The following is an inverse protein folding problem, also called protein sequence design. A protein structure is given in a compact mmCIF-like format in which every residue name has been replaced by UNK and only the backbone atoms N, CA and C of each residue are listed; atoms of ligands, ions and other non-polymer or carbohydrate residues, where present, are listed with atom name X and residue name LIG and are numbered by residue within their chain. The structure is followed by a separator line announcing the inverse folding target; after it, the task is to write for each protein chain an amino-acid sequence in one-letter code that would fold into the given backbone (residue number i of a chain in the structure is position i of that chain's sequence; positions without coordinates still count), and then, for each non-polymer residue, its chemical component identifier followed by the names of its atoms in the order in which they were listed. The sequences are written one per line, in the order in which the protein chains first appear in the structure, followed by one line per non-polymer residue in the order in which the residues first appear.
data_IF_720918975841
#
_entry.id   IF_720918975841
#
_cell.length_a   1.000
_cell.length_b   1.000
_cell.length_c   1.000
_cell.angle_alpha   90.00
_cell.angle_beta   90.00
_cell.angle_gamma   90.00
#
_symmetry.space_group_name_H-M   'P 1'
#
loop_
_entity.id
_entity.type
_entity.pdbx_description
1 polymer ?
#
# COMPACT_ATOMS: atom_id res chain seq x y z
N UNK A 1 17.44 -5.01 12.16
CA UNK A 1 18.47 -4.66 10.74
C UNK A 1 17.94 -5.77 9.38
N UNK A 2 18.19 -5.09 8.52
CA UNK A 2 17.74 -5.72 7.32
C UNK A 2 19.03 -6.82 7.26
N UNK A 3 18.43 -7.68 6.93
CA UNK A 3 19.29 -8.88 5.82
C UNK A 3 19.18 -8.83 4.51
N UNK A 4 20.85 -8.34 4.13
CA UNK A 4 20.98 -8.32 2.85
C UNK A 4 21.61 -9.50 2.28
N UNK A 5 21.42 -10.92 2.63
CA UNK A 5 21.05 -11.67 2.25
C UNK A 5 19.21 -12.33 1.59
N UNK A 6 18.83 -11.23 2.17
CA UNK A 6 17.59 -11.72 1.74
C UNK A 6 17.05 -11.22 0.95
N UNK A 7 15.76 -11.13 -0.28
CA UNK A 7 15.50 -9.82 -0.65
C UNK A 7 14.35 -9.19 0.07
N UNK A 8 14.61 -8.16 -0.02
CA UNK A 8 13.80 -6.54 0.73
C UNK A 8 12.88 -6.03 -0.72
N UNK A 9 11.57 -6.19 0.23
CA UNK A 9 10.48 -6.37 -0.14
C UNK A 9 9.42 -5.23 0.42
N UNK A 10 8.35 -4.82 -0.59
CA UNK A 10 7.22 -3.68 0.02
C UNK A 10 6.16 -4.29 -0.99
N UNK A 11 5.41 -4.91 0.22
CA UNK A 11 4.14 -5.53 -0.40
C UNK A 11 2.76 -4.66 -0.17
N UNK A 12 2.63 -3.25 0.56
CA UNK A 12 1.87 -2.44 1.14
C UNK A 12 2.19 -1.18 0.97
N UNK A 13 1.93 -0.96 -0.55
CA UNK A 13 2.96 0.86 -0.80
C UNK A 13 1.64 1.21 -1.96
N UNK A 14 1.13 2.45 -1.69
CA UNK A 14 0.54 3.21 -2.54
C UNK A 14 0.89 3.94 -3.18
N UNK A 15 0.82 3.84 -4.59
CA UNK A 15 1.59 4.35 -6.01
C UNK A 15 1.11 5.92 -5.55
N UNK A 16 -0.41 6.74 -5.08
CA UNK A 16 -0.55 7.62 -4.92
C UNK A 16 -0.83 8.42 -3.68
N UNK A 17 -0.14 7.59 -2.80
CA UNK A 17 0.43 8.08 -1.27
C UNK A 17 1.69 8.07 -1.39
N UNK A 18 2.83 8.18 -2.58
CA UNK A 18 3.95 8.21 -2.72
C UNK A 18 4.31 9.26 -3.33
N UNK A 19 3.87 10.79 -3.72
CA UNK A 19 3.92 11.55 -4.93
C UNK A 19 4.85 12.56 -4.15
N UNK A 20 5.89 12.62 -4.33
CA UNK A 20 7.30 13.33 -3.70
C UNK A 20 6.67 14.75 -3.65
N UNK A 21 7.31 15.57 -2.66
CA UNK A 21 6.85 17.00 -2.44
C UNK A 21 7.52 18.02 -3.44
N UNK A 22 8.64 17.15 -4.01
CA UNK A 22 9.19 18.20 -4.88
C UNK A 22 8.46 17.81 -6.58
N UNK A 23 7.79 16.54 -6.67
CA UNK A 23 7.37 16.25 -8.08
C UNK A 23 5.83 17.62 -7.53
N UNK A 24 5.18 17.53 -6.34
CA UNK A 24 3.55 18.25 -6.01
C UNK A 24 3.97 19.74 -6.61
N UNK A 25 5.61 19.93 -6.17
CA UNK A 25 5.78 21.62 -6.38
C UNK A 25 5.58 21.85 -7.80
N UNK A 26 6.55 20.75 -9.06
CA UNK A 26 6.85 20.76 -9.99
C UNK A 26 5.68 20.70 -11.11
N UNK A 27 4.59 19.69 -10.79
CA UNK A 27 3.75 19.62 -11.25
C UNK A 27 2.73 20.98 -10.84
N UNK A 28 2.39 20.91 -10.02
CA UNK A 28 1.89 22.43 -9.43
C UNK A 28 2.24 23.73 -10.44
N UNK A 29 3.73 23.57 -10.48
CA UNK A 29 3.69 25.53 -11.43
C UNK A 29 3.67 24.92 -12.84
N UNK A 30 3.95 23.34 -13.35
CA UNK A 30 3.51 23.40 -14.68
C UNK A 30 2.16 23.48 -15.25
N UNK A 31 0.99 23.09 -14.29
CA UNK A 31 -0.16 23.30 -14.25
C UNK A 31 -0.78 24.24 -14.25
N UNK A 32 0.07 25.29 -13.86
CA UNK A 32 -0.82 26.57 -12.78
C UNK A 32 -1.53 26.31 -11.71
N UNK A 33 -1.59 25.27 -10.40
CA UNK A 33 -2.10 24.63 -9.92
C UNK A 33 -1.96 25.31 -8.18
N UNK A 34 -2.64 25.68 -7.56
CA UNK A 34 -2.86 27.13 -6.81
C UNK A 34 -2.23 25.94 -5.42
N UNK A 35 -1.02 25.88 -5.08
CA UNK A 35 -0.54 25.00 -4.01
C UNK A 35 -0.42 26.08 -2.62
N UNK A 36 -1.04 25.32 -0.96
CA UNK A 36 -0.74 25.89 -0.40
C UNK A 36 0.61 26.85 0.24
N UNK A 37 1.77 26.12 -0.63
CA UNK A 37 2.94 27.00 -0.52
C UNK A 37 3.93 26.86 -2.03
N UNK A 38 4.85 27.91 -1.89
CA UNK A 38 5.93 27.95 -2.87
C UNK A 38 7.11 27.56 -2.74
N UNK A 39 7.75 27.10 -2.16
CA UNK A 39 8.95 26.22 -2.45
C UNK A 39 8.99 25.47 -1.53
N UNK A 40 9.46 24.62 -1.50
CA UNK A 40 9.68 22.90 -0.99
C UNK A 40 9.71 23.08 0.54
N UNK A 41 10.14 23.94 1.17
CA UNK A 41 11.02 23.83 2.78
C UNK A 41 9.13 24.12 3.32
N UNK A 42 8.40 25.02 2.37
CA UNK A 42 7.10 25.57 2.91
C UNK A 42 6.34 24.69 2.57
N UNK A 43 6.46 23.92 1.39
CA UNK A 43 4.92 23.09 0.94
C UNK A 43 5.37 22.13 2.04
N UNK A 44 6.22 21.26 2.24
CA UNK A 44 6.73 19.87 2.97
C UNK A 44 5.71 19.49 3.84
N UNK A 45 5.32 20.67 4.78
CA UNK A 45 4.25 20.61 6.43
C UNK A 45 3.06 20.51 5.42
N UNK A 46 2.71 20.62 4.67
CA UNK A 46 1.20 20.86 3.64
C UNK A 46 0.73 19.07 3.50
N UNK A 47 1.81 18.59 2.74
CA UNK A 47 2.00 17.58 1.93
C UNK A 47 2.11 16.32 2.17
N UNK A 48 3.23 16.33 3.55
CA UNK A 48 3.33 15.46 4.94
C UNK A 48 3.03 15.18 6.28
N UNK A 49 3.26 14.57 7.05
CA UNK A 49 2.35 14.23 8.65
C UNK A 49 4.21 15.10 9.14
N UNK A 50 3.74 15.68 9.84
CA UNK A 50 4.62 16.40 10.75
C UNK A 50 4.63 15.78 12.01
N UNK A 51 3.18 15.48 12.58
CA UNK A 51 2.59 15.40 13.68
C UNK A 51 1.44 14.03 13.90
N UNK A 52 1.04 13.47 14.32
CA UNK A 52 0.34 12.50 14.16
C UNK A 52 -1.20 13.28 14.06
N UNK A 53 -1.75 12.57 12.77
CA UNK A 53 -3.36 12.85 12.59
C UNK A 53 -4.56 12.70 13.88
N UNK A 54 -5.23 13.04 14.16
CA UNK A 54 -6.89 12.38 14.43
C UNK A 54 -6.98 11.65 14.32
N UNK A 55 -7.05 10.57 13.10
CA UNK A 55 -7.47 9.60 12.63
C UNK A 55 -7.01 9.62 11.07
N UNK A 56 -7.88 8.46 10.82
CA UNK A 56 -7.22 7.55 9.54
C UNK A 56 -8.09 8.88 8.48
N UNK A 57 -8.70 9.23 8.80
CA UNK A 57 -9.99 10.23 7.80
C UNK A 57 -9.35 11.70 7.84
N UNK A 58 -8.03 12.27 8.58
CA UNK A 58 -7.82 13.33 8.78
C UNK A 58 -6.27 13.41 7.94
N UNK A 59 -5.75 11.83 8.16
CA UNK A 59 -4.77 11.36 7.32
C UNK A 59 -4.85 11.40 5.64
N UNK A 60 -5.80 10.87 5.77
CA UNK A 60 -6.16 10.79 4.35
C UNK A 60 -6.45 12.03 3.09
N UNK A 61 -6.81 13.00 4.09
CA UNK A 61 -6.38 14.03 3.48
C UNK A 61 -5.49 14.89 2.98
N UNK A 62 -3.83 14.29 3.82
CA UNK A 62 -2.75 14.96 3.54
C UNK A 62 -2.70 14.69 2.15
N UNK A 63 -3.22 13.12 1.53
CA UNK A 63 -2.72 12.60 -0.19
C UNK A 63 -3.37 13.39 -1.32
N UNK A 64 -4.37 14.36 -0.67
CA UNK A 64 -5.30 15.31 -1.80
C UNK A 64 -4.33 16.25 -2.78
N UNK A 65 -3.56 16.63 -1.91
CA UNK A 65 -2.51 17.65 -2.62
C UNK A 65 -1.16 17.00 -3.69
N UNK A 66 -1.31 15.84 -3.88
CA UNK A 66 -0.46 14.74 -4.43
C UNK A 66 -1.16 14.49 -5.54
N UNK A 67 -2.89 14.09 -5.76
CA UNK A 67 -3.25 13.60 -6.59
C UNK A 67 -3.82 15.16 -7.40
N UNK A 68 -3.95 16.30 -6.33
CA UNK A 68 -4.35 17.13 -7.08
C UNK A 68 -3.68 17.62 -8.24
N UNK A 69 -2.39 17.45 -8.04
CA UNK A 69 -1.30 18.15 -9.42
C UNK A 69 -1.50 17.18 -10.74
N UNK A 70 -2.24 15.75 -10.32
CA UNK A 70 -1.94 14.93 -11.51
C UNK A 70 -2.54 15.69 -12.70
N UNK A 71 -2.98 16.48 -13.04
CA UNK A 71 -3.53 17.21 -14.36
C UNK A 71 -3.62 16.79 -16.14
N UNK A 72 -2.53 15.32 -15.88
CA UNK A 72 -2.72 15.05 -17.54
C UNK A 72 -1.97 13.80 -16.97
N UNK A 73 -2.24 12.61 -17.76
CA UNK A 73 -2.11 11.34 -18.07
C UNK A 73 -0.58 11.21 -18.04
N UNK A 74 0.35 12.29 -18.65
CA UNK A 74 1.93 12.31 -18.41
C UNK A 74 1.93 12.51 -16.82
N UNK A 75 1.13 13.60 -16.07
CA UNK A 75 1.73 13.39 -14.64
C UNK A 75 1.62 12.00 -14.06
N UNK A 76 0.35 11.55 -14.05
CA UNK A 76 0.21 10.14 -13.82
C UNK A 76 1.48 8.98 -13.84
N UNK A 77 1.72 8.84 -14.97
CA UNK A 77 2.79 8.08 -15.59
C UNK A 77 4.21 8.70 -15.39
N UNK A 78 4.40 9.78 -14.91
CA UNK A 78 6.07 10.40 -14.00
C UNK A 78 5.41 10.09 -12.65
N UNK A 79 4.72 10.17 -11.91
CA UNK A 79 4.69 9.53 -11.01
C UNK A 79 4.66 8.03 -10.26
N UNK A 80 4.19 7.30 -11.24
CA UNK A 80 4.27 5.76 -11.59
C UNK A 80 5.84 5.21 -11.96
N UNK A 81 6.83 5.95 -12.61
CA UNK A 81 7.91 5.47 -12.68
C UNK A 81 8.69 6.42 -11.37
N UNK A 82 8.58 7.55 -11.08
CA UNK A 82 9.11 7.85 -9.98
C UNK A 82 8.73 6.95 -8.70
N UNK A 83 7.97 6.47 -8.65
CA UNK A 83 7.32 4.78 -7.20
C UNK A 83 8.40 4.40 -7.52
N UNK A 84 8.81 3.35 -8.95
CA UNK A 84 10.17 2.22 -9.11
C UNK A 84 11.46 2.94 -8.56
N UNK A 85 11.43 4.25 -9.16
CA UNK A 85 12.94 4.96 -8.74
C UNK A 85 13.06 5.02 -7.08
N UNK A 86 12.41 5.47 -6.26
CA UNK A 86 12.24 5.58 -4.99
C UNK A 86 12.31 4.13 -4.23
N UNK A 87 11.41 3.44 -4.73
CA UNK A 87 12.00 1.46 -4.56
C UNK A 87 13.41 1.40 -4.66
N UNK A 88 13.82 1.59 -6.28
CA UNK A 88 15.42 1.13 -6.28
C UNK A 88 16.13 1.98 -5.24
N UNK A 89 16.41 3.25 -4.97
CA UNK A 89 17.11 4.25 -4.16
C UNK A 89 16.95 3.31 -2.86
N UNK A 90 15.51 2.69 -2.10
CA UNK A 90 15.37 1.98 -1.04
C UNK A 90 16.28 0.65 -1.27
N UNK A 91 16.31 0.43 -2.27
CA UNK A 91 17.18 -0.97 -2.14
C UNK A 91 15.58 -2.00 -2.52
N UNK A 92 15.33 -1.87 -2.47
CA UNK A 92 13.96 -2.80 -2.89
C UNK A 92 14.56 -3.84 -3.79
N UNK A 93 14.04 -5.07 -3.81
CA UNK A 93 14.39 -6.10 -4.53
C UNK A 93 13.01 -6.15 -5.52
N UNK A 94 11.87 -6.47 -4.75
CA UNK A 94 10.40 -6.40 -5.45
C UNK A 94 9.15 -5.20 -4.45
N UNK A 95 8.53 -4.84 -4.77
CA UNK A 95 7.34 -4.13 -4.63
C UNK A 95 5.59 -4.20 -5.35
N UNK A 96 5.09 -4.24 -4.43
CA UNK A 96 3.17 -4.58 -4.76
C UNK A 96 3.35 -2.69 -4.60
N UNK A 97 2.89 -1.92 -6.03
CA UNK A 97 1.90 -0.64 -6.02
C UNK A 97 0.95 -0.79 -5.69
N UNK A 98 -0.13 -0.14 -4.95
CA UNK A 98 -1.68 -0.53 -5.07
C UNK A 98 -2.23 1.18 -5.63
N UNK A 99 -3.14 1.81 -6.08
CA UNK A 99 -3.31 3.03 -6.47
C UNK A 99 -5.12 3.15 -6.73
N UNK A 100 -5.26 3.94 -6.67
CA UNK A 100 -6.86 3.78 -7.34
C UNK A 100 -7.03 5.49 -8.08
N UNK A 101 -7.22 4.41 -9.16
CA UNK A 101 -7.56 5.20 -10.99
C UNK A 101 -8.56 6.45 -10.33
N UNK A 102 -9.08 6.07 -10.12
CA UNK A 102 -10.63 7.01 -9.77
C UNK A 102 -10.46 7.99 -8.63
N UNK A 103 -9.60 8.07 -7.85
CA UNK A 103 -8.92 9.34 -6.97
C UNK A 103 -7.92 10.04 -7.67
N UNK A 104 -7.03 9.76 -8.40
CA UNK A 104 -6.08 9.90 -8.97
C UNK A 104 -6.73 11.04 -10.24
N UNK A 105 -7.75 10.48 -10.68
CA UNK A 105 -8.58 10.89 -11.96
C UNK A 105 -9.27 12.29 -11.68
N UNK A 106 -9.57 12.19 -10.20
CA UNK A 106 -11.12 12.88 -9.68
C UNK A 106 -11.01 14.43 -9.99
N UNK A 107 -9.79 15.11 -9.64
CA UNK A 107 -9.52 16.66 -9.32
C UNK A 107 -9.53 17.50 -10.70
N UNK A 108 -9.00 16.27 -11.80
CA UNK A 108 -8.72 16.82 -13.70
C UNK A 108 -9.78 16.43 -14.27
N UNK A 109 -10.78 15.28 -14.02
CA UNK A 109 -11.78 14.57 -14.30
C UNK A 109 -11.35 13.70 -15.87
N UNK A 110 -9.70 13.55 -15.22
CA UNK A 110 -9.00 11.89 -16.26
C UNK A 110 -9.97 11.24 -16.27
N UNK A 111 -9.84 10.74 -18.13
CA UNK A 111 -10.05 9.58 -18.18
C UNK A 111 -9.53 8.36 -17.38
N UNK A 112 -10.63 7.56 -16.43
CA UNK A 112 -9.80 6.45 -15.07
C UNK A 112 -9.31 5.24 -15.85
N UNK A 113 -9.43 4.88 -17.24
CA UNK A 113 -8.93 3.80 -17.99
C UNK A 113 -7.72 4.22 -18.40
N UNK A 114 -7.40 5.86 -18.64
CA UNK A 114 -6.45 5.98 -19.52
C UNK A 114 -5.17 6.14 -17.80
N UNK A 115 -5.69 6.95 -16.63
CA UNK A 115 -4.87 6.60 -15.93
C UNK A 115 -4.37 5.29 -15.03
N UNK A 116 -5.21 3.85 -15.52
CA UNK A 116 -4.78 2.69 -15.73
C UNK A 116 -3.74 2.15 -16.40
N UNK A 117 -3.32 2.49 -17.39
CA UNK A 117 -2.49 2.44 -19.09
C UNK A 117 -1.48 3.66 -18.89
N UNK A 118 -1.53 4.97 -17.96
CA UNK A 118 -0.70 5.36 -17.94
C UNK A 118 0.04 5.05 -16.90
N UNK A 119 -0.06 4.50 -15.44
CA UNK A 119 0.24 4.00 -14.56
C UNK A 119 1.21 2.81 -14.87
N UNK A 120 0.71 1.49 -15.55
CA UNK A 120 0.98 0.47 -16.14
C UNK A 120 2.48 0.87 -17.06
N UNK A 121 2.67 2.18 -17.83
CA UNK A 121 3.77 2.37 -18.72
C UNK A 121 4.99 2.79 -18.17
N UNK A 122 4.50 3.84 -17.07
CA UNK A 122 5.07 4.23 -15.91
C UNK A 122 5.76 3.72 -15.04
N UNK A 123 5.43 2.55 -14.37
CA UNK A 123 6.24 1.29 -13.82
C UNK A 123 6.86 0.52 -14.32
N UNK A 124 6.38 0.07 -15.67
CA UNK A 124 6.71 -0.90 -16.47
C UNK A 124 8.26 -0.24 -17.03
N UNK A 125 7.87 1.23 -17.43
CA UNK A 125 9.52 2.08 -17.71
C UNK A 125 10.95 1.90 -16.65
N UNK A 126 9.71 2.38 -15.38
CA UNK A 126 10.75 2.11 -14.25
C UNK A 126 11.36 1.20 -13.86
N UNK A 127 10.80 -0.22 -13.87
CA UNK A 127 11.39 -1.36 -13.82
C UNK A 127 12.57 -1.73 -14.88
N UNK A 128 12.53 -1.50 -16.27
CA UNK A 128 13.74 -1.96 -16.70
C UNK A 128 14.68 -0.59 -16.89
N UNK A 129 14.54 0.48 -16.35
CA UNK A 129 15.51 1.86 -15.73
C UNK A 129 16.17 1.39 -14.50
N UNK A 130 15.33 0.59 -13.69
CA UNK A 130 16.28 0.59 -12.12
C UNK A 130 16.06 -0.90 -11.96
N UNK A 131 15.86 -1.35 -12.68
CA UNK A 131 15.86 -3.32 -12.62
C UNK A 131 15.09 -3.82 -11.11
N UNK A 132 14.32 -3.23 -10.69
CA UNK A 132 13.67 -3.60 -9.74
C UNK A 132 11.85 -4.25 -10.23
N UNK A 133 11.49 -5.36 -9.45
CA UNK A 133 10.24 -5.94 -10.21
C UNK A 133 9.40 -5.35 -9.36
N UNK A 134 7.95 -4.95 -10.26
CA UNK A 134 6.98 -4.87 -9.43
C UNK A 134 5.84 -5.59 -9.89
N UNK A 135 4.67 -5.64 -9.14
CA UNK A 135 3.50 -5.73 -9.56
C UNK A 135 2.31 -5.01 -9.31
N UNK A 136 1.57 -4.42 -9.72
CA UNK A 136 0.13 -3.44 -9.62
C UNK A 136 -1.02 -4.11 -8.65
N UNK A 137 -1.79 -3.80 -7.77
CA UNK A 137 -2.38 -4.02 -7.42
C UNK A 137 -3.97 -2.66 -7.42
N UNK A 138 -4.89 -3.36 -8.11
CA UNK A 138 -5.88 -2.16 -8.22
C UNK A 138 -6.88 -2.22 -6.53
N UNK A 139 -6.69 -1.00 -6.61
CA UNK A 139 -7.11 -0.05 -5.31
C UNK A 139 -8.83 0.22 -5.58
N UNK A 140 -10.45 -0.50 -4.89
CA UNK A 140 -10.73 0.56 -5.09
C UNK A 140 -11.49 1.47 -4.04
N UNK A 141 -11.52 2.77 -4.55
CA UNK A 141 -11.91 3.45 -3.23
C UNK A 141 -12.95 3.66 -2.54
N UNK A 142 -13.01 2.51 -1.40
CA UNK A 142 -14.63 2.68 -0.54
C UNK A 142 -15.74 4.29 -0.85
N UNK A 143 -14.37 5.65 0.11
CA UNK A 143 -15.26 6.33 0.63
C UNK A 143 -15.91 7.37 -0.56
N UNK A 144 -15.88 6.68 -1.76
CA UNK A 144 -16.52 7.29 -2.53
C UNK A 144 -17.80 6.37 -3.57
N UNK A 145 -17.75 5.86 -2.67
CA UNK A 145 -18.82 4.70 -2.50
C UNK A 145 -19.63 3.48 -3.66
N UNK A 146 -19.83 2.96 -4.12
CA UNK A 146 -19.88 1.38 -4.74
C UNK A 146 -19.93 2.14 -6.66
N UNK A 147 -20.83 2.99 -6.60
CA UNK A 147 -20.47 3.04 -8.17
C UNK A 147 -19.57 3.34 -8.84
N UNK A 148 -18.21 4.65 -8.14
CA UNK A 148 -16.97 4.77 -8.01
C UNK A 148 -16.16 3.71 -8.31
N UNK A 149 -16.27 2.53 -6.88
CA UNK A 149 -15.61 1.79 -7.07
C UNK A 149 -15.99 0.41 -8.59
N UNK A 150 -16.85 0.85 -8.61
CA UNK A 150 -17.59 0.24 -10.20
C UNK A 150 -16.55 0.59 -11.28
N UNK A 151 -16.69 1.77 -11.48
CA UNK A 151 -15.96 2.43 -12.56
C UNK A 151 -14.28 2.06 -12.34
N UNK A 152 -14.23 1.98 -11.28
CA UNK A 152 -12.39 1.48 -11.00
C UNK A 152 -12.00 -0.18 -11.15
N UNK A 153 -12.98 -0.57 -11.29
CA UNK A 153 -12.98 -1.88 -11.22
C UNK A 153 -13.60 -2.35 -12.79
N UNK A 154 -13.73 -1.76 -13.61
CA UNK A 154 -14.04 -1.89 -14.82
C UNK A 154 -12.80 -1.47 -15.39
N UNK A 155 -12.12 0.09 -15.35
CA UNK A 155 -10.95 0.31 -15.54
C UNK A 155 -9.40 -0.91 -15.94
N UNK A 156 -9.85 -1.62 -14.45
CA UNK A 156 -9.04 -2.24 -14.59
C UNK A 156 -8.71 -3.93 -15.29
N UNK A 157 -10.38 -4.51 -15.13
CA UNK A 157 -10.92 -5.42 -16.30
C UNK A 157 -10.23 -5.17 -17.52
N UNK A 158 -10.20 -3.67 -17.85
CA UNK A 158 -10.32 -3.76 -19.11
C UNK A 158 -8.47 -3.87 -19.41
N UNK A 159 -7.49 -3.77 -18.38
CA UNK A 159 -6.02 -4.13 -18.25
C UNK A 159 -6.28 -5.62 -17.43
N UNK A 160 -6.82 -6.62 -16.91
CA UNK A 160 -6.50 -7.51 -16.65
C UNK A 160 -5.54 -8.45 -16.38
N UNK A 161 -4.57 -8.44 -17.63
CA UNK A 161 -3.28 -9.32 -17.74
C UNK A 161 -2.11 -8.12 -16.75
N UNK A 162 -2.22 -6.90 -16.70
CA UNK A 162 -1.41 -6.07 -15.96
C UNK A 162 -1.67 -5.97 -14.54
N UNK A 163 -2.94 -6.08 -14.25
CA UNK A 163 -3.33 -6.24 -12.47
C UNK A 163 -3.22 -7.25 -11.77
N UNK A 164 -2.60 -7.57 -10.72
CA UNK A 164 -2.20 -9.34 -10.47
C UNK A 164 -3.12 -9.33 -9.26
N UNK A 165 -3.99 -8.46 -8.38
CA UNK A 165 -4.65 -8.11 -7.36
C UNK A 165 -5.63 -7.02 -6.88
N UNK A 166 -6.88 -7.14 -6.08
CA UNK A 166 -7.80 -6.20 -6.33
C UNK A 166 -7.40 -5.96 -4.51
N UNK A 167 -7.88 -4.53 -4.26
CA UNK A 167 -7.74 -4.30 -3.10
C UNK A 167 -9.05 -3.32 -2.38
N UNK A 168 -9.59 -2.82 -1.42
CA UNK A 168 -10.32 -1.98 -0.65
C UNK A 168 -9.75 -1.29 0.12
N UNK A 169 -9.63 0.16 -0.44
CA UNK A 169 -9.01 0.94 0.98
C UNK A 169 -9.82 2.55 0.97
N UNK A 170 -9.69 3.29 2.28
CA UNK A 170 -10.48 4.22 2.38
C UNK A 170 -11.19 3.91 3.53
N UNK A 171 -12.22 5.04 3.62
CA UNK A 171 -13.17 5.09 4.84
C UNK A 171 -13.34 3.87 5.28
N UNK A 172 -13.05 2.94 6.23
CA UNK A 172 -13.61 2.13 6.67
C UNK A 172 -14.87 1.58 7.27
N UNK A 173 -14.61 3.02 8.47
CA UNK A 173 -15.96 2.87 9.00
C UNK A 173 -17.26 2.79 8.60
N UNK A 174 -16.82 4.14 8.07
CA UNK A 174 -18.19 4.61 6.81
C UNK A 174 -18.87 3.64 5.56
N UNK A 175 -17.49 2.76 5.23
CA UNK A 175 -18.07 2.30 3.99
C UNK A 175 -17.70 0.90 4.14
N UNK A 176 -18.47 -0.31 5.11
CA UNK A 176 -18.12 -1.58 4.89
C UNK A 176 -17.86 -2.11 3.98
N UNK A 177 -17.01 -3.36 4.21
CA UNK A 177 -16.99 -4.51 2.60
C UNK A 177 -18.03 -5.24 2.27
N UNK A 178 -19.41 -5.48 2.99
CA UNK A 178 -20.27 -5.76 2.57
C UNK A 178 -21.08 -5.32 1.19
N UNK A 179 -20.99 -4.04 1.43
CA UNK A 179 -21.22 -3.29 0.21
C UNK A 179 -20.49 -3.42 -1.84
N UNK A 180 -19.23 -4.15 -1.59
CA UNK A 180 -18.37 -4.70 -2.46
C UNK A 180 -18.28 -5.97 -3.02
N UNK A 181 -19.18 -6.48 -2.38
CA UNK A 181 -19.44 -8.49 -2.24
C UNK A 181 -19.63 -8.65 -3.91
N UNK A 182 -20.15 -8.03 -5.39
CA UNK A 182 -20.30 -8.22 -6.33
C UNK A 182 -19.00 -7.71 -7.11
N UNK A 183 -18.21 -6.37 -6.62
CA UNK A 183 -17.01 -6.20 -7.27
C UNK A 183 -15.62 -7.21 -7.03
N UNK A 184 -15.54 -7.68 -5.92
CA UNK A 184 -15.20 -8.83 -5.34
C UNK A 184 -14.91 -10.57 -5.69
N UNK A 185 -16.15 -10.51 -6.46
CA UNK A 185 -16.88 -11.76 -7.16
C UNK A 185 -15.96 -11.55 -8.43
N UNK A 186 -15.81 -10.41 -8.89
CA UNK A 186 -15.74 -10.41 -10.36
C UNK A 186 -14.32 -10.25 -10.39
N UNK A 187 -13.64 -9.60 -9.14
CA UNK A 187 -11.96 -9.70 -9.12
C UNK A 187 -11.40 -11.50 -8.97
N UNK A 188 -12.60 -12.27 -8.52
CA UNK A 188 -11.94 -13.30 -8.43
C UNK A 188 -12.30 -14.73 -9.95
N UNK A 189 -13.36 -13.73 -10.51
CA UNK A 189 -13.61 -14.53 -11.99
C UNK A 189 -12.49 -13.84 -12.91
N UNK A 190 -12.14 -12.89 -12.62
CA UNK A 190 -11.01 -12.65 -13.67
C UNK A 190 -9.56 -13.25 -13.18
N UNK A 191 -9.30 -13.91 -12.08
CA UNK A 191 -8.27 -14.75 -11.91
C UNK A 191 -7.05 -13.98 -10.92
N UNK A 192 -7.62 -12.92 -10.22
CA UNK A 192 -7.14 -11.70 -9.25
C UNK A 192 -7.02 -12.55 -7.90
N UNK A 193 -5.55 -12.02 -7.20
CA UNK A 193 -5.53 -12.34 -5.68
C UNK A 193 -6.22 -11.38 -5.27
N UNK A 194 -6.77 -11.52 -3.36
CA UNK A 194 -7.35 -10.19 -2.94
C UNK A 194 -6.56 -9.76 -1.32
N UNK A 195 -6.18 -8.94 -1.70
CA UNK A 195 -5.97 -8.20 -0.31
C UNK A 195 -6.99 -6.92 0.18
N UNK A 196 -7.11 -6.81 1.49
CA UNK A 196 -8.32 -5.77 2.05
C UNK A 196 -7.90 -5.38 3.23
N UNK A 197 -8.24 -3.66 2.74
CA UNK A 197 -7.62 -2.96 4.45
C UNK A 197 -8.45 -3.49 4.92
N UNK A 198 -8.49 -4.11 6.51
CA UNK A 198 -9.89 -4.41 7.45
C UNK A 198 -8.97 -4.67 8.55
N UNK A 199 -9.54 -4.18 9.44
CA UNK A 199 -9.14 -3.83 11.13
C UNK A 199 -8.03 -3.19 11.49
N UNK A 200 -8.31 -1.79 10.62
CA UNK A 200 -7.11 -0.76 10.85
C UNK A 200 -8.04 0.57 11.76
N UNK A 201 -9.21 0.72 11.04
CA UNK A 201 -10.41 1.72 12.20
C UNK A 201 -11.43 0.85 12.37
N UNK A 202 -12.21 -0.13 11.48
CA UNK A 202 -13.01 -0.81 12.32
C UNK A 202 -12.24 -2.21 13.19
N UNK A 203 -13.22 -2.76 14.24
CA UNK A 203 -12.28 -3.76 14.61
C UNK A 203 -12.52 -5.49 13.43
N UNK A 204 -12.05 -6.01 14.68
CA UNK A 204 -12.04 -7.56 13.86
C UNK A 204 -12.86 -8.07 13.36
N UNK A 205 -14.30 -7.76 13.66
CA UNK A 205 -15.38 -8.09 12.51
C UNK A 205 -15.26 -7.96 11.25
N UNK A 206 -14.42 -7.19 11.13
CA UNK A 206 -14.05 -6.20 9.24
C UNK A 206 -13.01 -7.09 8.37
N UNK A 207 -12.27 -7.91 9.79
CA UNK A 207 -11.01 -8.74 9.15
C UNK A 207 -11.55 -9.94 8.47
N UNK A 208 -12.61 -10.35 9.51
CA UNK A 208 -13.67 -11.70 9.49
C UNK A 208 -14.44 -11.61 8.37
N UNK A 209 -15.10 -10.38 7.99
CA UNK A 209 -15.83 -10.34 6.52
C UNK A 209 -14.57 -10.01 5.40
N UNK A 210 -14.08 -9.68 5.51
CA UNK A 210 -12.98 -9.39 4.33
C UNK A 210 -12.34 -11.07 3.93
N UNK A 211 -12.17 -11.96 4.84
CA UNK A 211 -11.62 -13.10 4.83
C UNK A 211 -12.96 -13.78 3.80
N UNK A 212 -13.99 -13.85 4.86
CA UNK A 212 -15.01 -14.92 4.85
C UNK A 212 -16.10 -14.31 3.74
N UNK A 213 -16.34 -13.15 3.17
CA UNK A 213 -17.06 -12.83 1.98
C UNK A 213 -16.64 -11.96 0.89
N UNK A 214 -15.31 -11.49 1.51
CA UNK A 214 -14.60 -10.83 0.15
C UNK A 214 -13.52 -11.93 -0.39
N UNK A 215 -13.24 -12.47 0.48
CA UNK A 215 -11.74 -13.77 0.09
C UNK A 215 -10.53 -13.04 -0.15
N UNK A 216 -10.06 -12.26 1.08
CA UNK A 216 -9.17 -11.49 1.34
C UNK A 216 -7.83 -12.81 1.50
N UNK A 217 -6.85 -12.89 1.20
CA UNK A 217 -5.51 -14.11 0.93
C UNK A 217 -4.60 -12.78 2.22
N UNK A 218 -4.60 -12.23 1.84
CA UNK A 218 -4.04 -10.81 3.00
C UNK A 218 -5.16 -10.01 3.59
N UNK A 219 -4.38 -9.28 4.44
CA UNK A 219 -4.93 -8.47 5.27
C UNK A 219 -4.09 -7.10 5.62
N UNK A 220 -4.38 -6.04 4.73
CA UNK A 220 -3.59 -4.80 5.12
C UNK A 220 -3.97 -4.30 6.50
N UNK A 221 -3.14 -3.99 7.54
CA UNK A 221 -3.06 -3.46 8.30
C UNK A 221 -3.26 -4.95 9.89
N UNK A 222 -4.59 -4.97 10.13
CA UNK A 222 -5.01 -5.90 10.70
C UNK A 222 -4.85 -5.63 11.85
N UNK A 223 -4.70 -4.52 12.39
CA UNK A 223 -4.08 -4.15 13.77
C UNK A 223 -5.15 -4.91 14.81
N UNK A 224 -6.43 -4.42 14.53
CA UNK A 224 -7.31 -4.69 15.14
C UNK A 224 -7.69 -6.71 15.23
N UNK A 225 -6.74 -7.49 14.78
CA UNK A 225 -6.88 -8.88 14.93
C UNK A 225 -6.40 -9.15 16.44
N UNK A 226 -5.46 -8.37 17.36
CA UNK A 226 -5.42 -8.62 18.69
C UNK A 226 -6.05 -8.61 19.49
N UNK A 227 -7.71 -8.23 18.88
CA UNK A 227 -9.10 -7.79 20.32
C UNK A 227 -9.49 -9.32 20.04
N UNK A 228 -9.52 -9.79 18.85
CA UNK A 228 -9.50 -11.56 18.72
C UNK A 228 -9.26 -12.81 18.95
N UNK A 229 -8.90 -13.28 19.82
CA UNK A 229 -7.93 -14.55 19.82
C UNK A 229 -8.36 -15.88 18.78
N UNK A 230 -9.70 -15.88 18.84
CA UNK A 230 -10.19 -16.42 17.95
C UNK A 230 -9.75 -16.45 16.43
N UNK A 231 -9.59 -15.08 16.11
CA UNK A 231 -9.21 -14.38 14.48
C UNK A 231 -8.35 -14.91 14.17
N UNK A 232 -7.10 -14.33 16.24
CA UNK A 232 -5.51 -14.55 15.26
C UNK A 232 -5.18 -16.15 15.59
N UNK A 233 -5.63 -17.42 16.02
CA UNK A 233 -5.61 -18.28 15.81
C UNK A 233 -6.01 -18.35 14.23
N UNK A 234 -6.94 -18.46 13.92
CA UNK A 234 -7.53 -18.30 12.20
C UNK A 234 -6.35 -18.21 11.32
N UNK A 235 -6.06 -17.63 11.62
CA UNK A 235 -5.18 -16.70 10.79
C UNK A 235 -3.93 -17.31 10.71
N UNK A 236 -3.68 -17.80 11.91
CA UNK A 236 -2.24 -18.26 11.77
C UNK A 236 -2.40 -19.94 11.25
N UNK A 237 -3.46 -20.43 11.64
CA UNK A 237 -3.64 -21.59 10.71
C UNK A 237 -4.11 -21.44 9.42
N UNK A 238 -4.67 -20.77 9.01
CA UNK A 238 -4.83 -20.56 7.45
C UNK A 238 -3.79 -20.14 6.78
N UNK A 239 -2.80 -19.55 7.97
CA UNK A 239 -1.52 -18.80 6.85
C UNK A 239 -2.02 -17.33 6.40
N UNK A 240 -3.30 -16.43 7.05
CA UNK A 240 -3.65 -15.79 6.00
C UNK A 240 -2.61 -14.36 6.40
N UNK A 241 -2.00 -13.79 5.33
CA UNK A 241 -1.00 -12.73 5.87
C UNK A 241 -1.45 -11.31 6.17
N UNK A 242 -0.68 -10.57 7.42
CA UNK A 242 -0.48 -9.26 7.72
C UNK A 242 -0.17 -8.02 7.06
N UNK A 243 -0.09 -7.20 6.64
CA UNK A 243 0.56 -6.46 5.77
C UNK A 243 0.63 -5.53 6.69
N UNK A 244 1.62 -5.44 7.54
CA UNK A 244 1.75 -4.40 8.64
C UNK A 244 2.56 -3.04 8.55
N UNK A 245 1.56 -1.61 8.79
CA UNK A 245 2.46 -0.67 8.16
C UNK A 245 2.46 0.19 9.81
N UNK A 246 4.13 0.10 10.36
CA UNK A 246 4.30 0.71 11.35
C UNK A 246 3.94 2.20 11.72
N UNK A 247 4.30 2.75 11.13
CA UNK A 247 4.34 4.20 11.38
C UNK A 247 3.29 4.64 10.45
N UNK A 248 2.33 4.05 9.92
CA UNK A 248 1.43 4.73 8.95
C UNK A 248 0.77 4.21 10.37
N UNK A 249 0.43 3.64 11.06
CA UNK A 249 -0.37 3.12 11.99
C UNK A 249 -0.36 4.01 13.34
N UNK A 250 0.47 4.34 13.55
CA UNK A 250 0.62 5.86 14.92
C UNK A 250 0.69 6.88 14.49
N UNK A 251 0.99 7.46 12.67
CA UNK A 251 0.74 8.66 11.60
C UNK A 251 -0.87 8.27 11.95
N UNK A 252 -1.36 7.84 11.74
CA UNK A 252 -3.08 7.61 11.45
C UNK A 252 -3.63 7.56 12.78
N UNK A 253 -3.28 7.48 14.47
CA UNK A 253 -3.36 7.17 15.58
C UNK A 253 -4.51 5.70 15.77
N UNK A 254 -4.20 4.83 14.59
CA UNK A 254 -4.73 3.53 14.72
C UNK A 254 -4.15 2.68 15.81
N UNK A 255 -2.74 3.08 16.11
CA UNK A 255 -1.75 2.36 17.30
C UNK A 255 -1.30 4.14 18.06
N UNK A 256 -1.51 3.73 19.20
CA UNK A 256 -1.42 4.84 20.07
C UNK A 256 0.17 5.13 20.26
N UNK A 257 1.02 3.89 19.91
CA UNK A 257 2.80 4.18 20.20
C UNK A 257 2.99 3.02 19.19
N UNK A 258 4.04 2.92 18.91
CA UNK A 258 4.89 1.85 18.43
C UNK A 258 5.42 0.34 19.55
N UNK A 259 5.60 1.18 20.76
CA UNK A 259 5.50 0.07 21.94
C UNK A 259 3.82 -0.54 21.64
N UNK A 260 3.33 -0.55 21.42
CA UNK A 260 2.01 -0.81 21.60
C UNK A 260 1.81 -1.72 20.06
N UNK A 261 1.98 -1.69 19.26
CA UNK A 261 1.76 -1.92 17.94
C UNK A 261 1.52 -3.95 18.36
N UNK A 262 1.02 -4.33 17.48
CA UNK A 262 0.78 -5.80 17.57
C UNK A 262 1.46 -6.39 17.23
N UNK A 263 2.42 -5.89 15.95
CA UNK A 263 3.33 -6.97 14.65
C UNK A 263 4.10 -8.22 15.89
N UNK A 264 4.57 -7.20 17.08
CA UNK A 264 5.30 -8.62 17.59
C UNK A 264 4.90 -9.91 17.84
N UNK A 265 4.09 -9.47 18.90
CA UNK A 265 2.56 -10.54 19.20
C UNK A 265 1.97 -11.15 18.08
N UNK A 266 1.82 -10.99 16.91
CA UNK A 266 1.21 -11.94 15.65
C UNK A 266 2.51 -12.60 14.99
N UNK A 267 3.74 -12.42 14.90
CA UNK A 267 5.06 -12.92 15.07
C UNK A 267 4.52 -14.05 16.23
N UNK A 268 4.82 -13.89 17.48
CA UNK A 268 5.07 -14.64 18.29
C UNK A 268 3.89 -15.59 18.09
N UNK A 269 2.61 -15.52 17.45
CA UNK A 269 1.69 -16.46 17.43
C UNK A 269 1.32 -16.82 16.31
N UNK A 270 2.57 -16.49 15.24
CA UNK A 270 2.79 -17.93 14.64
C UNK A 270 1.86 -16.95 12.77
N UNK A 271 1.37 -16.17 13.25
CA UNK A 271 0.86 -15.13 11.75
C UNK A 271 1.78 -14.82 11.02
N UNK A 272 1.71 -15.21 9.56
CA UNK A 272 2.89 -14.65 8.62
C UNK A 272 2.33 -12.81 8.66
N UNK A 273 3.14 -11.81 9.32
CA UNK A 273 3.44 -10.71 8.95
C UNK A 273 4.62 -10.13 8.36
N UNK A 274 4.34 -9.37 7.61
CA UNK A 274 4.98 -8.51 7.05
C UNK A 274 5.51 -7.07 7.40
N UNK A 275 6.35 -6.62 7.22
CA UNK A 275 6.90 -4.73 7.47
C UNK A 275 6.81 -3.92 6.09
N UNK A 276 5.71 -2.91 5.75
CA UNK A 276 5.74 -2.24 4.50
C UNK A 276 5.40 -0.72 5.16
N UNK A 277 5.76 0.11 3.83
CA UNK A 277 5.37 1.82 4.03
C UNK A 277 4.31 1.83 4.10
N UNK A 278 3.66 2.01 3.22
CA UNK A 278 1.78 2.14 3.19
C UNK A 278 2.33 3.23 2.08
N UNK A 279 1.83 4.59 2.96
CA UNK A 279 2.15 6.09 2.07
C UNK A 279 3.37 7.03 2.15
N UNK A 280 4.49 6.17 1.90
CA UNK A 280 5.82 7.02 2.53
C UNK A 280 5.93 8.16 1.77
N UNK A 281 5.62 8.84 0.72
CA UNK A 281 5.69 10.51 0.57
C UNK A 281 4.99 11.27 1.43
N UNK A 282 3.50 10.44 2.15
CA UNK A 282 2.59 11.66 2.88
C UNK A 282 3.41 11.04 4.21
N UNK A 283 3.63 10.03 4.57
CA UNK A 283 4.58 9.41 5.72
C UNK A 283 5.75 10.18 6.14
N UNK A 284 6.79 11.19 4.89
CA UNK A 284 8.09 11.42 5.15
C UNK A 284 9.27 10.28 5.26
N UNK A 285 8.35 8.38 5.46
CA UNK A 285 9.43 7.71 5.72
C UNK A 285 9.34 6.75 4.04
N UNK A 286 10.79 5.57 4.77
CA UNK A 286 10.70 4.70 3.47
C UNK A 286 11.37 3.28 3.97
N UNK A 287 11.34 2.44 3.47
CA UNK A 287 11.40 1.11 4.21
C UNK A 287 12.47 0.57 4.83
N UNK A 288 13.38 1.53 4.82
CA UNK A 288 14.39 1.74 5.56
C UNK A 288 14.10 2.18 6.77
N UNK A 289 13.78 2.85 7.07
CA UNK A 289 12.80 3.69 8.40
C UNK A 289 12.28 2.48 9.04
N UNK A 290 10.97 1.89 8.45
CA UNK A 290 10.20 1.12 9.34
C UNK A 290 11.45 -0.26 9.84
N UNK A 291 12.39 -0.54 9.06
CA UNK A 291 13.00 -1.76 9.56
C UNK A 291 14.22 -1.71 10.87
N UNK A 292 14.75 -0.20 10.50
CA UNK A 292 15.90 0.14 11.48
C UNK A 292 15.42 0.85 12.41
N UNK A 293 14.19 1.22 12.36
CA UNK A 293 14.02 2.27 13.44
C UNK A 293 11.83 2.19 14.00
N UNK A 294 11.09 2.16 13.11
CA UNK A 294 9.81 1.69 13.36
C UNK A 294 10.09 0.32 14.52
N UNK A 295 10.43 -1.28 13.56
CA UNK A 295 10.36 -2.28 14.01
C UNK A 295 11.41 -2.28 15.19
N UNK A 296 12.47 -2.37 15.31
CA UNK A 296 13.17 -2.11 17.15
C UNK A 296 12.25 -1.07 17.50
N UNK A 297 12.01 -0.15 17.73
CA UNK A 297 10.66 0.77 18.75
C UNK A 297 9.48 -0.16 19.08
N UNK A 298 8.87 -0.75 17.79
CA UNK A 298 7.73 -1.54 17.95
C UNK A 298 8.39 -2.88 19.15
N UNK A 299 9.62 -3.19 19.41
CA UNK A 299 10.08 -4.04 20.47
C UNK A 299 10.47 -5.48 19.56
N UNK A 300 10.84 -5.20 18.28
CA UNK A 300 10.74 -6.75 17.59
C UNK A 300 12.07 -6.92 17.59
N UNK A 301 12.69 -8.39 18.08
CA UNK A 301 14.06 -8.69 17.93
C UNK A 301 14.69 -8.88 16.57
N UNK A 302 15.52 -9.35 16.46
CA UNK A 302 16.42 -9.01 15.59
C UNK A 302 15.97 -10.32 14.08
N UNK A 303 15.49 -11.56 15.11
CA UNK A 303 15.10 -12.67 14.63
C UNK A 303 13.29 -12.35 14.02
N UNK A 304 12.96 -11.75 14.58
CA UNK A 304 11.59 -11.16 14.40
C UNK A 304 11.43 -10.53 13.07
N UNK A 305 12.20 -9.11 13.22
CA UNK A 305 12.77 -8.71 12.22
C UNK A 305 13.25 -9.06 10.46
N UNK A 306 14.00 -10.05 10.81
CA UNK A 306 14.49 -11.11 10.10
C UNK A 306 13.10 -12.31 9.20
N UNK A 307 12.15 -12.57 10.50
CA UNK A 307 11.23 -13.02 9.93
C UNK A 307 10.45 -12.36 9.40
N UNK A 308 9.69 -11.05 9.62
CA UNK A 308 8.97 -10.28 9.18
C UNK A 308 9.29 -9.76 7.53
N UNK A 309 10.92 -9.75 6.83
CA UNK A 309 11.69 -9.90 5.75
C UNK A 309 11.01 -10.96 4.90
N UNK A 310 11.25 -11.90 5.76
CA UNK A 310 11.25 -13.53 5.11
C UNK A 310 9.48 -13.66 4.47
N UNK A 311 8.42 -13.01 5.42
CA UNK A 311 7.19 -13.21 5.34
C UNK A 311 6.39 -12.14 3.95
N UNK A 312 7.54 -11.01 4.06
CA UNK A 312 7.14 -10.42 2.92
C UNK A 312 7.66 -10.74 1.31
N UNK A 313 8.50 -11.72 0.93
CA UNK A 313 8.70 -12.22 -0.20
C UNK A 313 7.82 -13.68 0.20
N UNK A 314 7.17 -14.00 0.78
CA UNK A 314 6.33 -15.35 1.22
C UNK A 314 4.73 -15.36 0.68
N UNK A 315 4.64 -13.72 1.43
CA UNK A 315 2.84 -13.28 1.28
C UNK A 315 3.13 -12.61 -0.35
N UNK A 316 4.31 -12.08 -1.13
CA UNK A 316 3.71 -11.28 -2.27
C UNK A 316 3.32 -12.36 -3.38
N UNK A 317 2.68 -11.75 -3.77
CA UNK A 317 1.83 -12.15 -5.16
C UNK A 317 2.61 -12.80 -6.05
N UNK A 318 3.65 -13.37 -5.82
CA UNK A 318 4.65 -13.93 -6.81
C UNK A 318 4.23 -15.46 -7.18
N UNK A 319 4.80 -16.16 -8.15
CA UNK A 319 4.55 -17.32 -8.18
C UNK A 319 5.94 -18.31 -7.87
N UNK A 320 5.75 -19.21 -7.25
CA UNK A 320 6.68 -20.44 -6.67
C UNK A 320 8.42 -19.74 -7.27
N UNK A 321 8.11 -19.87 -8.77
CA UNK A 321 9.47 -19.54 -9.23
C UNK A 321 10.13 -18.41 -9.49
N UNK A 322 9.56 -17.32 -9.78
CA UNK A 322 9.79 -15.95 -9.01
C UNK A 322 10.25 -15.50 -8.24
N UNK A 323 9.56 -16.33 -7.11
CA UNK A 323 10.19 -15.93 -5.59
C UNK A 323 11.67 -16.81 -5.52
N UNK A 324 11.60 -17.96 -6.15
CA UNK A 324 12.82 -18.43 -6.22
C UNK A 324 14.15 -17.63 -7.11
N UNK A 325 13.87 -17.17 -7.84
CA UNK A 325 14.76 -16.55 -9.20
C UNK A 325 14.91 -15.21 -8.27
N UNK A 326 13.95 -14.58 -7.38
CA UNK A 326 14.18 -13.36 -6.43
C UNK A 326 15.06 -13.68 -5.27
N UNK A 327 15.05 -14.62 -4.75
CA UNK A 327 16.29 -15.10 -3.78
C UNK A 327 17.67 -15.72 -4.46
N UNK A 328 17.89 -16.40 -6.04
CA UNK A 328 18.94 -16.49 -6.38
C UNK A 328 19.50 -15.33 -6.74
N UNK A 329 18.79 -14.21 -7.52
CA UNK A 329 19.13 -12.94 -7.51
C UNK A 329 20.07 -12.37 -6.56
N UNK A 330 19.49 -12.60 -5.65
CA UNK A 330 20.42 -11.60 -4.09
C UNK A 330 21.48 -12.56 -4.14
N UNK A 331 20.94 -13.46 -3.31
CA UNK A 331 22.29 -14.35 -2.81
C UNK A 331 23.72 -14.42 -4.12
N UNK A 332 23.75 -13.93 -5.23
CA UNK A 332 24.17 -13.72 -6.18
C UNK A 332 25.23 -12.72 -6.18
N UNK A 333 24.82 -11.53 -5.25
CA UNK A 333 25.54 -9.98 -4.95
C UNK A 333 26.33 -10.40 -3.69
#
# INVERSE_FOLDING_TARGET
MIDTTLPLTDIHRHLDGNIRPQTILELGRQYNISLPAQSLETLTPHVQVIANEPDLVSFLTKLDWGVKVLASLDACRRVAFENIEDAARNGLHYVELRFSPGYMAMAHQLPVAGVVEAVIDGVREGCRTFGVQAKLIGIMSRTFGEAACQQELEAFLAHRDQITALDLAGDELGFPGSLFLSHFNRARDAGWHITVHAGEAAGPESIWQAIRELGAERIGHGVKAIEDRALMDFLAEQQIGIESCLTSNIQTSTVAELAAHPLKMFLEHGIRASINTDDPGVQGVDIIHEYTVAAPAAGLSREQIRQAQINGLEMAFLSAEEKRALREKVAAK
#
